data_IF_217453532973
#
_entry.id   IF_217453532973
#
_cell.length_a   1.000
_cell.length_b   1.000
_cell.length_c   1.000
_cell.angle_alpha   90.00
_cell.angle_beta   90.00
_cell.angle_gamma   90.00
#
_symmetry.space_group_name_H-M   'P 1'
#
loop_
_entity.id
_entity.type
_entity.pdbx_description
1 polymer ?
#
# COMPACT_ATOMS: atom_id res chain seq x y z
N UNK A 1 6.63 7.61 -11.27
CA UNK A 1 6.73 6.15 -11.04
C UNK A 1 5.09 5.87 -10.42
N UNK A 2 5.03 6.30 -9.30
CA UNK A 2 3.60 5.82 -8.56
C UNK A 2 2.14 7.34 -9.70
N UNK A 3 2.66 8.47 -9.64
CA UNK A 3 1.19 8.54 -10.77
C UNK A 3 1.33 7.99 -11.84
N UNK A 4 2.10 7.38 -12.52
CA UNK A 4 2.36 6.87 -14.24
C UNK A 4 1.81 5.49 -14.25
N UNK A 5 1.66 5.02 -12.84
CA UNK A 5 1.20 3.65 -12.69
C UNK A 5 -0.53 4.37 -11.75
N UNK A 6 -0.70 5.21 -10.89
CA UNK A 6 -2.52 5.64 -10.94
C UNK A 6 -2.88 6.04 -12.14
N UNK A 7 -2.57 6.81 -13.19
CA UNK A 7 -3.35 6.99 -14.15
C UNK A 7 -3.23 5.64 -15.24
N UNK A 8 -2.78 4.57 -15.31
CA UNK A 8 -3.02 2.94 -16.20
C UNK A 8 -3.87 2.52 -15.29
N UNK A 9 -3.75 2.39 -14.18
CA UNK A 9 -4.65 1.34 -13.14
C UNK A 9 -5.61 1.71 -12.18
N UNK A 10 -6.00 3.04 -11.95
CA UNK A 10 -6.75 3.27 -11.45
C UNK A 10 -7.93 4.07 -12.16
N UNK A 11 -9.15 4.30 -11.75
CA UNK A 11 -9.94 5.15 -11.88
C UNK A 11 -9.86 6.42 -11.95
N UNK A 12 -10.24 7.12 -12.57
CA UNK A 12 -10.59 8.50 -12.29
C UNK A 12 -11.51 9.31 -11.29
N UNK A 13 -11.19 9.94 -10.38
CA UNK A 13 -11.91 10.34 -9.09
C UNK A 13 -11.97 8.95 -8.32
N UNK A 14 -11.16 7.54 -8.34
CA UNK A 14 -11.61 7.23 -7.05
C UNK A 14 -10.56 7.69 -6.28
N UNK A 15 -11.30 6.86 -4.27
CA UNK A 15 -10.43 7.53 -3.54
C UNK A 15 -9.10 6.38 -3.05
N UNK A 16 -8.22 6.72 -3.10
CA UNK A 16 -6.69 5.83 -2.80
C UNK A 16 -6.33 6.33 -1.42
N UNK A 17 -7.11 5.01 -0.20
CA UNK A 17 -6.52 5.20 1.12
C UNK A 17 -5.43 4.70 1.41
N UNK A 18 -4.17 5.64 2.05
CA UNK A 18 -2.44 4.88 2.41
C UNK A 18 -3.02 5.42 4.02
N UNK A 19 -1.50 4.27 4.00
CA UNK A 19 -0.76 4.50 5.50
C UNK A 19 -0.24 5.57 5.65
N UNK A 20 0.07 6.92 4.60
CA UNK A 20 0.67 7.62 4.77
C UNK A 20 2.02 8.18 4.41
N UNK A 21 2.79 6.84 3.54
CA UNK A 21 3.92 7.29 2.45
C UNK A 21 3.90 8.05 1.69
N UNK A 22 4.59 9.20 1.84
CA UNK A 22 4.56 10.57 1.20
C UNK A 22 4.73 10.66 -0.83
N UNK A 23 5.01 9.04 -1.15
CA UNK A 23 5.02 8.55 -2.34
C UNK A 23 3.70 8.85 -3.17
N UNK A 24 2.66 8.17 -2.09
CA UNK A 24 1.17 8.08 -2.74
C UNK A 24 0.70 9.49 -2.75
N UNK A 25 1.22 10.78 -2.40
CA UNK A 25 0.60 12.20 -2.63
C UNK A 25 0.33 12.24 -4.23
N UNK A 26 1.13 11.31 -5.23
CA UNK A 26 1.81 11.38 -6.70
C UNK A 26 0.06 11.06 -7.16
N UNK A 27 -1.00 10.19 -6.67
CA UNK A 27 -1.80 9.68 -6.94
C UNK A 27 -2.96 10.68 -7.30
N UNK A 28 -3.05 12.26 -6.65
CA UNK A 28 -3.83 13.20 -6.72
C UNK A 28 -3.19 13.83 -8.29
N UNK A 29 -2.19 13.59 -8.64
CA UNK A 29 -1.92 14.14 -10.14
C UNK A 29 -2.38 13.34 -11.53
N UNK A 30 -2.73 11.86 -10.68
CA UNK A 30 -3.52 11.24 -11.42
C UNK A 30 -5.36 11.35 -11.09
N UNK A 31 -5.77 12.13 -10.80
CA UNK A 31 -6.95 12.82 -11.12
C UNK A 31 -7.72 11.85 -9.86
N UNK A 32 -6.84 11.05 -8.34
CA UNK A 32 -7.54 9.95 -7.73
C UNK A 32 -7.62 11.05 -6.23
N UNK A 33 -8.55 10.84 -5.49
CA UNK A 33 -8.50 11.43 -4.18
C UNK A 33 -7.86 10.69 -3.15
N UNK A 34 -6.96 11.18 -2.21
CA UNK A 34 -6.01 10.93 -1.37
C UNK A 34 -6.50 10.83 -0.36
N UNK A 35 -6.80 9.66 0.30
CA UNK A 35 -7.19 9.91 1.49
C UNK A 35 -6.14 9.04 2.85
N UNK A 36 -5.21 9.99 3.29
CA UNK A 36 -4.07 9.59 4.04
C UNK A 36 -4.75 9.15 5.68
N UNK A 37 -4.62 7.79 6.22
CA UNK A 37 -4.86 7.77 7.49
C UNK A 37 -3.17 7.70 8.30
N UNK A 38 -2.48 8.49 8.87
CA UNK A 38 -1.08 8.40 9.15
C UNK A 38 -1.17 7.51 10.50
N UNK A 39 -0.80 6.79 10.25
CA UNK A 39 -0.40 5.21 11.36
C UNK A 39 0.47 6.02 12.69
N UNK A 40 0.80 7.32 13.07
CA UNK A 40 0.99 8.11 14.39
C UNK A 40 1.02 6.71 15.45
N UNK A 41 1.58 5.62 15.70
CA UNK A 41 1.67 4.83 16.85
C UNK A 41 0.17 3.99 17.20
N UNK A 42 -0.48 4.23 16.32
CA UNK A 42 -1.73 3.33 16.35
C UNK A 42 -1.61 1.83 16.00
N UNK A 43 -2.33 0.84 17.08
CA UNK A 43 -2.38 -0.29 16.86
C UNK A 43 -3.02 -1.03 15.46
N UNK A 44 -2.49 -2.09 14.77
CA UNK A 44 -2.87 -2.20 13.73
C UNK A 44 -4.54 -2.84 13.62
N UNK A 45 -5.38 -3.17 15.07
CA UNK A 45 -6.34 -3.12 15.57
C UNK A 45 -7.54 -1.70 15.58
N UNK A 46 -6.73 -0.64 15.68
CA UNK A 46 -7.58 0.39 15.39
C UNK A 46 -7.51 1.05 14.36
N UNK A 47 -7.13 0.42 13.25
CA UNK A 47 -7.29 0.65 11.60
C UNK A 47 -7.83 -0.97 11.01
N UNK A 48 -9.14 -1.35 11.32
CA UNK A 48 -9.97 -2.08 10.60
C UNK A 48 -9.87 -2.10 9.46
N UNK A 49 -10.35 -0.90 8.29
CA UNK A 49 -9.47 -0.96 6.98
C UNK A 49 -8.07 -1.65 6.40
N UNK A 50 -7.30 -1.20 7.46
CA UNK A 50 -5.97 -1.83 7.42
C UNK A 50 -5.68 -3.37 7.53
N UNK A 51 -6.23 -3.91 8.04
CA UNK A 51 -5.97 -5.38 8.67
C UNK A 51 -5.72 -6.54 7.44
N UNK A 52 -7.08 -6.34 6.98
CA UNK A 52 -7.03 -7.45 6.19
C UNK A 52 -5.89 -7.03 5.15
N UNK A 53 -5.72 -5.77 4.35
CA UNK A 53 -4.39 -5.76 3.37
C UNK A 53 -3.37 -5.83 4.10
N UNK A 54 -2.49 -5.78 5.18
CA UNK A 54 -1.80 -6.39 5.63
C UNK A 54 -1.78 -7.54 6.21
N UNK A 55 -2.66 -8.36 6.35
CA UNK A 55 -2.83 -9.66 6.14
C UNK A 55 -2.37 -10.37 4.79
N UNK A 56 -3.15 -9.66 4.07
CA UNK A 56 -2.84 -10.38 2.42
C UNK A 56 -1.39 -10.25 2.15
N UNK A 57 -0.75 -8.48 2.67
CA UNK A 57 0.71 -8.86 2.66
C UNK A 57 1.59 -9.28 3.42
N UNK A 58 1.09 -9.89 4.46
CA UNK A 58 1.73 -10.37 5.32
C UNK A 58 1.98 -11.80 4.27
N UNK A 59 0.82 -12.53 4.24
CA UNK A 59 0.99 -13.97 3.71
C UNK A 59 1.91 -14.19 2.45
N UNK A 60 1.65 -12.52 1.33
CA UNK A 60 2.25 -12.75 0.44
C UNK A 60 4.01 -13.02 0.38
N UNK A 61 4.24 -11.74 1.50
CA UNK A 61 5.80 -11.88 2.23
C UNK A 61 5.95 -13.04 2.45
N UNK A 62 5.11 -13.95 3.52
CA UNK A 62 5.61 -15.11 3.51
C UNK A 62 5.64 -16.58 2.80
N UNK A 63 4.82 -15.97 1.62
CA UNK A 63 4.69 -17.06 0.48
C UNK A 63 6.27 -16.72 -0.45
N UNK A 64 6.44 -15.33 -0.43
CA UNK A 64 7.71 -14.96 -1.36
C UNK A 64 8.76 -16.03 -0.48
N UNK A 65 9.04 -15.54 0.50
CA UNK A 65 9.87 -15.93 1.53
C UNK A 65 10.59 -17.28 1.56
N UNK A 66 9.30 -18.42 1.36
CA UNK A 66 9.15 -19.67 1.40
C UNK A 66 9.32 -20.27 -0.11
N UNK A 67 8.71 -19.36 -1.29
CA UNK A 67 8.84 -20.02 -2.56
C UNK A 67 10.45 -19.82 -3.24
N UNK A 68 10.97 -18.21 -2.65
CA UNK A 68 12.04 -17.71 -2.67
C UNK A 68 13.49 -18.17 -2.16
N UNK A 69 13.61 -19.64 -1.20
CA UNK A 69 14.78 -19.46 -0.65
C UNK A 69 16.06 -19.31 -1.41
N UNK A 70 16.50 -19.35 -2.56
CA UNK A 70 17.71 -18.80 -3.04
C UNK A 70 17.89 -16.94 -3.48
N UNK A 71 17.37 -16.62 -3.20
CA UNK A 71 16.95 -14.92 -3.58
C UNK A 71 17.52 -14.88 -1.84
N UNK A 72 18.45 -14.42 -1.71
CA UNK A 72 18.90 -14.05 -0.51
C UNK A 72 18.73 -12.44 -0.57
N UNK A 73 17.54 -12.40 0.01
CA UNK A 73 17.11 -11.08 0.31
C UNK A 73 17.94 -10.43 1.52
N UNK A 74 18.61 -9.16 1.58
CA UNK A 74 19.26 -8.61 2.22
C UNK A 74 18.42 -8.23 3.47
N UNK A 75 18.38 -8.75 4.46
CA UNK A 75 17.82 -8.02 5.68
C UNK A 75 17.99 -7.22 6.33
#
# INVERSE_FOLDING_TARGET
AIEQWARSCLAPGCTVLCDGLACFAAVTAAGCLHQRTVIAGRKPRDLPEFQWVNTVLGNLKTSLAGSYHAFNFRK
#
